data_IF_834613851047
#
_entry.id   IF_834613851047
#
_cell.length_a   1.000
_cell.length_b   1.000
_cell.length_c   1.000
_cell.angle_alpha   90.00
_cell.angle_beta   90.00
_cell.angle_gamma   90.00
#
_symmetry.space_group_name_H-M   'P 1'
#
loop_
_entity.id
_entity.type
_entity.pdbx_description
1 polymer ?
#
# COMPACT_ATOMS: atom_id res chain seq x y z
N UNK A 1 11.95 -3.32 -1.55
CA UNK A 1 11.40 -3.94 -2.63
C UNK A 1 12.42 -3.65 -3.77
N UNK A 2 12.42 -2.26 -4.14
CA UNK A 2 13.37 -2.11 -5.34
C UNK A 2 14.68 -2.71 -5.39
N UNK A 3 15.31 -1.94 -4.36
CA UNK A 3 17.06 -3.10 -4.19
C UNK A 3 16.78 -4.35 -3.80
N UNK A 4 15.90 -5.20 -3.59
CA UNK A 4 15.69 -6.42 -3.53
C UNK A 4 15.39 -6.86 -4.75
N UNK A 5 14.26 -6.27 -6.10
CA UNK A 5 14.19 -6.55 -6.79
C UNK A 5 15.51 -6.20 -8.39
N UNK A 6 15.74 -5.34 -7.85
CA UNK A 6 17.49 -5.41 -8.75
C UNK A 6 18.17 -6.14 -8.86
N UNK A 7 19.00 -6.41 -7.34
CA UNK A 7 19.69 -7.05 -7.03
C UNK A 7 19.68 -9.01 -7.34
N UNK A 8 17.98 -9.43 -6.98
CA UNK A 8 17.68 -10.78 -7.56
C UNK A 8 17.66 -11.19 -9.00
N UNK A 9 16.69 -9.84 -9.92
CA UNK A 9 16.78 -10.07 -11.26
C UNK A 9 17.66 -9.82 -12.13
N UNK A 10 19.07 -8.99 -12.04
CA UNK A 10 19.84 -7.68 -12.49
C UNK A 10 18.91 -6.69 -13.69
N UNK A 11 19.66 -6.19 -14.55
CA UNK A 11 19.24 -5.10 -15.30
C UNK A 11 19.41 -5.42 -16.67
N UNK A 12 18.50 -4.65 -17.46
CA UNK A 12 18.62 -5.31 -18.84
C UNK A 12 19.41 -4.48 -19.86
N UNK A 13 19.89 -4.16 -20.71
CA UNK A 13 20.02 -3.28 -21.77
C UNK A 13 19.51 -3.14 -22.54
N UNK A 14 19.89 -1.70 -23.47
CA UNK A 14 18.68 -1.59 -24.70
C UNK A 14 18.65 -3.10 -25.66
N UNK A 15 19.67 -4.20 -25.79
CA UNK A 15 20.04 -5.18 -26.78
C UNK A 15 19.14 -6.18 -26.42
N UNK A 16 18.99 -6.27 -24.75
CA UNK A 16 18.41 -7.29 -24.35
C UNK A 16 19.47 -8.02 -23.55
N UNK A 17 20.55 -7.60 -22.89
CA UNK A 17 21.61 -8.20 -22.36
C UNK A 17 21.66 -8.28 -21.24
N UNK A 18 21.26 -9.14 -20.42
CA UNK A 18 21.27 -9.34 -18.75
C UNK A 18 22.58 -8.67 -18.03
N UNK A 19 22.56 -7.98 -16.90
CA UNK A 19 23.68 -7.84 -16.36
C UNK A 19 23.25 -7.13 -14.60
N UNK A 20 24.09 -7.41 -13.95
CA UNK A 20 24.19 -7.35 -12.05
C UNK A 20 24.50 -6.08 -11.96
N UNK A 21 23.98 -4.88 -11.44
CA UNK A 21 24.58 -3.57 -11.19
C UNK A 21 25.09 -4.03 -9.65
N UNK A 22 26.15 -2.72 -9.52
CA UNK A 22 26.67 -2.61 -8.32
C UNK A 22 26.03 -1.88 -7.02
N UNK A 23 24.87 -1.98 -6.64
CA UNK A 23 24.19 -1.42 -5.64
C UNK A 23 24.69 -0.98 -4.42
N UNK A 24 24.62 0.24 -3.94
CA UNK A 24 24.78 0.75 -2.67
C UNK A 24 23.75 1.40 -2.18
N UNK A 25 23.26 0.64 -0.70
CA UNK A 25 22.11 1.88 -0.19
C UNK A 25 22.58 2.47 0.89
N UNK A 26 22.29 3.86 1.07
CA UNK A 26 22.36 5.39 2.18
C UNK A 26 21.09 4.58 3.10
N UNK A 27 21.88 5.17 4.44
CA UNK A 27 21.08 5.01 5.78
C UNK A 27 21.46 3.77 6.11
N UNK A 28 20.46 3.58 7.75
CA UNK A 28 20.54 2.36 8.22
C UNK A 28 19.77 1.31 7.59
N UNK A 29 20.08 0.07 7.18
CA UNK A 29 19.76 -1.21 6.40
C UNK A 29 18.54 -1.70 8.27
N UNK A 30 17.19 -2.01 7.33
CA UNK A 30 15.65 -1.92 8.23
C UNK A 30 16.33 -2.31 9.72
N UNK A 31 15.70 -2.12 10.80
CA UNK A 31 16.02 -2.33 12.34
C UNK A 31 15.63 -4.25 11.76
N UNK A 32 16.03 -4.99 12.68
CA UNK A 32 15.83 -5.83 13.07
C UNK A 32 14.78 -5.67 13.77
N UNK A 33 13.44 -6.50 12.96
CA UNK A 33 11.84 -6.28 13.87
C UNK A 33 12.30 -7.11 14.85
N UNK A 34 12.16 -6.61 16.54
CA UNK A 34 11.94 -6.77 17.30
C UNK A 34 10.50 -7.97 18.07
N UNK A 35 9.99 -7.76 16.79
CA UNK A 35 8.61 -9.11 16.69
C UNK A 35 9.37 -10.11 15.41
N UNK A 36 8.84 -10.88 16.44
CA UNK A 36 9.37 -12.42 15.27
C UNK A 36 9.03 -12.83 14.06
N UNK A 37 8.68 -11.94 12.96
CA UNK A 37 8.61 -11.96 11.52
C UNK A 37 9.97 -11.82 10.97
N UNK A 38 10.48 -12.80 10.98
CA UNK A 38 11.47 -12.82 9.85
C UNK A 38 11.52 -11.84 8.65
N UNK A 39 12.10 -10.57 8.59
CA UNK A 39 12.10 -10.20 7.16
C UNK A 39 13.54 -9.85 6.94
N UNK A 40 13.75 -11.01 5.64
CA UNK A 40 14.85 -11.63 5.17
C UNK A 40 16.09 -10.17 5.39
N UNK A 41 16.56 -10.00 5.94
CA UNK A 41 17.99 -9.60 5.82
C UNK A 41 18.25 -9.63 4.27
N UNK A 42 19.18 -8.94 3.67
CA UNK A 42 19.61 -9.07 1.94
C UNK A 42 20.53 -9.96 2.58
N UNK A 43 20.37 -11.01 2.10
CA UNK A 43 21.95 -12.30 2.21
C UNK A 43 22.26 -12.68 0.67
N UNK A 44 21.96 -11.56 -0.09
CA UNK A 44 22.78 -11.31 -1.30
C UNK A 44 24.37 -10.55 -0.93
N UNK A 45 25.25 -10.87 -1.35
CA UNK A 45 26.41 -10.13 -1.71
C UNK A 45 26.63 -8.89 -1.87
N UNK A 46 25.61 -8.32 -2.60
CA UNK A 46 25.50 -7.66 -3.90
C UNK A 46 24.50 -6.27 -3.24
N UNK A 47 24.22 -6.05 -2.21
CA UNK A 47 24.02 -5.26 -1.49
C UNK A 47 24.54 -4.47 -0.23
N UNK A 48 25.51 -3.20 -0.67
CA UNK A 48 26.33 -2.69 0.59
C UNK A 48 25.71 -2.11 0.50
N UNK A 49 25.52 -1.99 2.19
CA UNK A 49 25.49 -0.95 2.82
C UNK A 49 26.32 0.46 3.38
N UNK A 50 26.38 1.51 2.54
CA UNK A 50 27.52 2.24 2.48
C UNK A 50 28.09 2.37 3.88
N UNK A 51 28.08 2.03 5.10
CA UNK A 51 28.55 2.24 6.28
C UNK A 51 29.73 0.75 6.35
N UNK A 52 29.39 -0.06 6.13
CA UNK A 52 29.70 -1.37 5.84
C UNK A 52 30.67 -1.30 4.86
N UNK A 53 30.61 -1.20 3.49
CA UNK A 53 31.60 -0.67 2.38
C UNK A 53 32.85 0.15 2.38
N UNK A 54 32.67 1.02 3.39
CA UNK A 54 33.71 2.15 3.62
C UNK A 54 34.51 1.46 4.98
N UNK A 55 33.35 1.03 6.29
CA UNK A 55 34.19 0.32 6.93
C UNK A 55 35.33 -0.79 6.37
N UNK A 56 34.87 -1.51 5.31
CA UNK A 56 35.89 -2.86 4.50
C UNK A 56 36.61 -2.32 4.04
N UNK A 57 36.58 -0.88 3.41
CA UNK A 57 37.75 -0.60 2.63
C UNK A 57 38.36 0.05 3.35
N UNK A 58 38.38 1.04 4.77
CA UNK A 58 39.15 1.65 5.40
C UNK A 58 39.63 0.32 5.98
N UNK A 59 39.22 -0.69 6.53
CA UNK A 59 39.72 -2.29 7.37
C UNK A 59 41.32 -2.69 5.75
N UNK A 60 40.90 -2.80 4.60
CA UNK A 60 41.74 -3.13 3.92
C UNK A 60 43.22 -1.82 2.97
N UNK A 61 42.70 -0.64 3.75
CA UNK A 61 43.58 -0.01 3.54
C UNK A 61 44.59 0.15 4.40
N UNK A 62 44.03 0.35 5.82
CA UNK A 62 45.00 -0.43 7.32
C UNK A 62 45.91 -1.33 7.12
N UNK A 63 45.33 -2.14 6.76
CA UNK A 63 46.12 -3.71 6.45
C UNK A 63 47.30 -3.32 5.50
N UNK A 64 46.70 -2.13 4.21
CA UNK A 64 48.52 -2.21 3.38
C UNK A 64 49.13 -0.92 3.72
N UNK A 65 48.42 -0.24 4.62
CA UNK A 65 49.30 1.08 5.15
C UNK A 65 50.01 1.58 6.43
N UNK A 66 49.75 -0.01 6.81
CA UNK A 66 49.95 -0.09 8.47
C UNK A 66 48.92 0.77 9.33
N UNK A 67 48.67 0.23 10.50
CA UNK A 67 48.01 0.63 11.99
C UNK A 67 48.16 2.29 12.09
N UNK A 68 48.72 3.16 11.72
CA UNK A 68 49.11 4.67 11.82
C UNK A 68 48.15 5.22 11.09
N UNK A 69 47.43 4.76 10.00
CA UNK A 69 46.51 5.12 8.38
C UNK A 69 45.74 5.55 9.12
N UNK A 70 45.10 7.03 9.27
CA UNK A 70 44.00 7.92 9.78
C UNK A 70 43.97 7.86 11.33
N UNK A 71 45.02 7.87 11.94
CA UNK A 71 45.06 8.27 13.81
C UNK A 71 45.46 9.98 13.80
N UNK A 72 46.35 10.03 12.69
CA UNK A 72 46.64 12.44 13.04
C UNK A 72 45.92 12.98 12.11
N UNK A 73 44.72 13.15 12.89
CA UNK A 73 44.30 14.60 12.78
C UNK A 73 43.05 14.87 11.11
N UNK A 74 43.02 13.82 10.39
CA UNK A 74 42.88 13.52 9.18
C UNK A 74 41.74 12.40 9.17
N UNK A 75 41.31 11.63 10.16
CA UNK A 75 39.79 10.57 10.29
C UNK A 75 39.26 11.12 9.69
N UNK A 76 38.41 11.91 9.69
CA UNK A 76 37.41 12.28 9.16
C UNK A 76 37.41 12.79 7.20
N UNK A 77 38.31 12.91 6.72
CA UNK A 77 39.13 13.37 5.45
C UNK A 77 39.50 11.83 5.02
N UNK A 78 39.97 10.94 5.40
CA UNK A 78 39.83 9.87 4.97
C UNK A 78 38.62 8.87 4.92
N UNK A 79 37.82 9.22 5.74
CA UNK A 79 36.43 8.08 5.75
C UNK A 79 35.50 8.88 4.93
N UNK A 80 35.77 10.06 4.40
CA UNK A 80 34.84 10.87 3.43
C UNK A 80 35.50 10.82 2.21
N UNK A 81 36.98 10.38 1.93
CA UNK A 81 37.35 10.01 0.71
C UNK A 81 37.26 8.23 0.78
N UNK A 82 36.98 7.26 1.12
CA UNK A 82 36.86 6.35 1.05
C UNK A 82 35.19 6.06 0.88
N UNK A 83 34.46 7.00 1.15
CA UNK A 83 33.08 6.79 0.63
C UNK A 83 32.81 7.20 -0.50
N UNK A 84 33.22 8.33 -0.99
CA UNK A 84 33.52 9.01 -2.28
C UNK A 84 33.45 7.90 -3.11
N UNK A 85 34.34 7.20 -3.02
CA UNK A 85 35.32 6.37 -3.44
C UNK A 85 34.19 5.04 -3.86
N UNK A 86 33.15 4.67 -2.70
CA UNK A 86 32.47 3.39 -3.02
C UNK A 86 30.95 3.93 -3.46
N UNK A 87 30.89 5.54 -3.40
CA UNK A 87 29.45 5.34 -4.29
C UNK A 87 30.02 6.03 -5.65
N UNK A 88 31.20 6.31 -6.01
CA UNK A 88 32.06 6.42 -7.65
C UNK A 88 31.87 4.86 -8.27
N UNK A 89 31.94 3.82 -7.36
CA UNK A 89 31.89 2.34 -8.03
C UNK A 89 30.40 2.15 -8.19
N UNK A 90 29.41 2.33 -7.46
CA UNK A 90 28.20 2.63 -7.60
C UNK A 90 27.23 2.48 -8.79
N UNK A 91 26.83 1.89 -9.45
CA UNK A 91 26.16 1.87 -10.48
C UNK A 91 24.55 2.43 -10.18
N UNK A 92 24.18 1.81 -9.04
CA UNK A 92 22.79 2.48 -8.92
C UNK A 92 23.04 3.03 -7.16
N UNK A 93 22.63 4.00 -6.77
CA UNK A 93 22.59 4.75 -5.30
C UNK A 93 21.27 4.48 -4.60
N UNK A 94 20.86 3.53 -3.31
CA UNK A 94 19.60 3.22 -3.28
C UNK A 94 19.05 4.37 -2.03
N UNK A 95 17.98 5.33 -1.71
CA UNK A 95 18.17 6.28 -0.55
C UNK A 95 16.84 6.08 -0.07
N UNK A 96 16.65 6.38 0.92
CA UNK A 96 15.26 7.03 0.88
C UNK A 96 15.18 8.34 1.10
N UNK A 97 13.78 9.44 0.66
CA UNK A 97 14.07 11.09 0.35
C UNK A 97 14.78 11.59 1.27
N UNK A 98 14.31 11.43 2.50
CA UNK A 98 15.24 12.15 3.70
C UNK A 98 16.77 11.50 3.41
N UNK A 99 16.88 10.06 3.21
CA UNK A 99 18.15 9.80 3.25
C UNK A 99 19.33 10.03 2.17
N UNK A 100 18.85 10.50 1.20
CA UNK A 100 18.98 11.44 -0.03
C UNK A 100 19.31 12.87 -0.09
N UNK A 101 19.44 13.36 1.28
CA UNK A 101 19.82 14.70 2.37
C UNK A 101 20.98 14.30 2.74
N UNK A 102 21.46 13.31 2.63
CA UNK A 102 22.66 13.41 3.89
C UNK A 102 23.67 13.72 3.39
N UNK A 103 24.51 14.17 4.75
CA UNK A 103 25.92 15.25 4.07
C UNK A 103 26.64 14.51 3.42
N UNK A 104 26.39 13.05 3.78
CA UNK A 104 28.04 12.27 3.12
C UNK A 104 27.39 11.98 1.52
N UNK A 105 26.09 12.05 1.19
CA UNK A 105 25.90 12.21 -0.67
C UNK A 105 25.65 13.23 -1.04
N UNK A 106 25.45 14.67 -0.28
CA UNK A 106 25.67 15.83 -0.58
C UNK A 106 26.96 16.14 -1.12
N UNK A 107 28.17 16.21 0.02
CA UNK A 107 29.15 16.15 0.42
C UNK A 107 30.38 15.31 -1.00
N UNK A 108 29.92 14.10 -1.36
CA UNK A 108 30.52 13.28 -2.47
C UNK A 108 29.71 14.08 -4.04
N UNK A 109 28.71 14.32 -3.97
CA UNK A 109 28.52 14.76 -5.19
C UNK A 109 29.49 16.57 -5.50
N UNK A 110 29.47 17.07 -4.24
CA UNK A 110 30.18 18.76 -4.57
C UNK A 110 31.92 18.64 -4.43
N UNK A 111 32.31 17.35 -3.82
CA UNK A 111 33.87 16.51 -4.04
C UNK A 111 34.15 16.32 -5.62
N UNK A 112 32.83 15.86 -6.33
CA UNK A 112 33.17 15.61 -7.78
C UNK A 112 33.21 13.68 -7.45
N UNK A 113 33.14 13.32 -6.69
CA UNK A 113 33.19 12.12 -6.64
C UNK A 113 31.96 10.76 -7.47
N UNK A 114 30.56 12.08 -7.07
CA UNK A 114 29.67 11.06 -7.86
C UNK A 114 28.83 11.71 -8.75
N UNK A 115 28.13 11.70 -10.04
CA UNK A 115 27.33 12.65 -10.58
C UNK A 115 26.35 12.06 -10.77
N UNK A 116 24.87 12.36 -10.43
CA UNK A 116 23.38 11.50 -10.93
C UNK A 116 22.60 12.03 -11.40
N UNK A 117 23.27 11.00 -13.35
CA UNK A 117 22.06 11.38 -14.41
C UNK A 117 20.73 11.24 -14.59
N UNK A 118 20.27 10.53 -13.68
CA UNK A 118 18.95 10.45 -13.19
C UNK A 118 18.71 9.96 -11.53
N UNK A 119 17.50 10.73 -11.24
CA UNK A 119 17.02 10.21 -10.13
C UNK A 119 15.55 9.64 -9.75
N UNK A 120 15.21 8.74 -9.81
CA UNK A 120 13.95 7.89 -9.88
C UNK A 120 13.37 7.78 -8.70
N UNK A 121 12.28 8.44 -8.29
CA UNK A 121 11.66 8.18 -7.08
C UNK A 121 10.28 7.56 -7.42
N UNK A 122 10.35 5.99 -6.69
CA UNK A 122 9.06 5.07 -6.56
C UNK A 122 8.19 5.44 -5.39
N UNK A 123 6.91 5.50 -5.16
CA UNK A 123 6.12 5.65 -4.57
C UNK A 123 5.63 7.09 -4.41
N UNK A 124 5.96 8.39 -5.58
CA UNK A 124 5.94 9.58 -5.42
C UNK A 124 4.97 9.99 -5.58
N UNK A 125 3.38 9.43 -4.91
CA UNK A 125 2.46 9.74 -4.86
C UNK A 125 2.41 9.54 -3.34
N UNK A 126 2.61 9.01 -2.75
CA UNK A 126 2.78 8.75 -1.31
C UNK A 126 3.61 9.23 -0.52
N UNK A 127 4.21 10.53 -0.33
CA UNK A 127 5.15 11.68 -0.01
C UNK A 127 4.29 13.05 0.31
N UNK A 128 4.44 13.86 0.73
CA UNK A 128 4.56 15.09 0.70
C UNK A 128 5.55 16.18 0.07
N UNK A 129 5.28 16.94 -0.57
CA UNK A 129 6.37 17.80 -1.54
C UNK A 129 7.63 17.83 -1.46
N UNK A 130 7.42 18.43 -0.09
CA UNK A 130 8.96 19.18 0.74
C UNK A 130 9.73 17.66 0.74
N UNK A 131 9.63 16.47 0.71
CA UNK A 131 10.26 15.26 0.60
C UNK A 131 10.43 15.26 -0.65
N UNK A 132 9.76 15.48 -1.53
CA UNK A 132 10.23 15.14 -3.13
C UNK A 132 11.73 15.92 -3.30
N UNK A 133 11.43 16.93 -2.75
CA UNK A 133 12.33 17.89 -3.35
C UNK A 133 13.81 17.65 -2.89
N UNK A 134 13.84 17.52 -1.47
CA UNK A 134 15.42 16.58 -1.18
C UNK A 134 16.54 16.25 -2.26
N UNK A 135 15.85 15.05 -2.90
CA UNK A 135 16.65 14.93 -3.77
C UNK A 135 17.73 15.80 -4.87
N UNK A 136 16.52 16.71 -4.98
CA UNK A 136 17.09 18.34 -6.07
C UNK A 136 18.46 18.22 -6.24
N UNK A 137 19.12 18.24 -4.60
CA UNK A 137 20.20 18.83 -3.68
C UNK A 137 21.48 17.98 -4.75
N UNK A 138 20.79 16.69 -5.44
CA UNK A 138 21.60 15.69 -6.20
C UNK A 138 22.57 15.99 -7.70
N UNK A 139 21.49 17.34 -8.11
CA UNK A 139 21.85 17.61 -8.84
C UNK A 139 21.52 16.92 -10.12
N UNK A 140 20.58 16.14 -10.25
CA UNK A 140 20.17 15.16 -11.59
C UNK A 140 19.76 15.93 -12.87
N UNK A 141 20.34 15.25 -13.82
CA UNK A 141 19.96 15.85 -15.26
C UNK A 141 18.23 15.47 -15.48
N UNK A 142 17.89 14.13 -14.96
CA UNK A 142 16.23 13.86 -15.14
C UNK A 142 16.37 13.71 -14.13
N UNK A 143 14.71 13.87 -13.65
CA UNK A 143 14.12 13.00 -12.25
C UNK A 143 12.85 12.91 -13.04
N UNK A 144 12.61 11.32 -12.41
CA UNK A 144 11.31 10.46 -13.18
C UNK A 144 10.49 10.09 -11.64
N UNK A 145 9.13 10.53 -11.57
CA UNK A 145 8.71 10.69 -10.79
C UNK A 145 7.82 9.40 -10.74
N UNK A 146 7.18 8.05 -10.42
CA UNK A 146 6.95 6.95 -10.33
C UNK A 146 6.09 6.85 -8.82
N UNK A 147 4.90 6.72 -9.23
CA UNK A 147 3.57 6.71 -8.16
C UNK A 147 2.16 7.03 -8.90
N UNK A 148 0.94 6.31 -7.82
CA UNK A 148 0.06 6.71 -8.04
C UNK A 148 -1.02 7.75 -6.83
N UNK A 149 -1.28 9.02 -7.51
CA UNK A 149 -2.05 10.18 -7.09
C UNK A 149 -3.13 9.72 -6.70
N UNK A 150 -4.01 8.57 -7.11
CA UNK A 150 -5.29 7.98 -6.72
C UNK A 150 -5.53 7.52 -5.93
N UNK A 151 -4.23 6.89 -5.02
CA UNK A 151 -4.10 6.03 -3.86
C UNK A 151 -3.87 6.94 -2.85
N UNK A 152 -4.15 6.21 -1.56
CA UNK A 152 -3.09 7.38 -0.08
C UNK A 152 -2.05 8.59 -0.66
N UNK A 153 -2.42 9.23 -0.05
CA UNK A 153 -1.65 11.13 -0.03
C UNK A 153 -0.86 10.52 1.16
N UNK A 154 0.28 11.12 1.71
CA UNK A 154 0.88 11.61 3.22
C UNK A 154 0.53 11.52 4.01
N UNK A 155 0.13 11.00 4.92
CA UNK A 155 -0.05 11.56 6.81
C UNK A 155 0.40 12.49 7.40
N UNK A 156 -0.06 13.58 7.54
CA UNK A 156 -0.15 14.91 8.02
C UNK A 156 -1.08 14.69 9.67
N UNK A 157 -0.21 15.12 10.20
CA UNK A 157 -1.09 15.26 11.93
C UNK A 157 -0.98 16.25 12.57
N UNK A 158 -0.79 17.38 11.42
CA UNK A 158 -1.67 19.05 11.80
C UNK A 158 -2.72 19.04 10.98
N UNK A 159 -3.96 19.23 11.56
CA UNK A 159 -5.50 19.20 10.64
C UNK A 159 -4.43 20.34 10.01
N UNK A 160 -4.73 21.71 10.42
CA UNK A 160 -4.66 22.68 9.77
C UNK A 160 -3.67 22.64 8.67
N UNK A 161 -2.81 22.25 8.25
CA UNK A 161 -1.76 22.04 7.33
C UNK A 161 -2.60 20.76 6.59
N UNK A 162 -3.10 19.98 6.73
CA UNK A 162 -3.50 18.53 6.21
C UNK A 162 -4.52 19.47 4.99
N UNK A 163 -5.94 20.77 5.95
CA UNK A 163 -6.69 21.36 4.91
C UNK A 163 -5.48 22.69 4.06
N UNK A 164 -4.76 22.63 4.33
CA UNK A 164 -4.14 23.67 3.64
C UNK A 164 -3.41 22.73 2.22
N UNK A 165 -3.32 21.80 2.23
CA UNK A 165 -2.92 20.69 0.89
C UNK A 165 -1.56 20.11 0.98
N UNK A 166 -1.00 20.63 2.53
CA UNK A 166 -0.24 19.83 2.93
C UNK A 166 -0.02 18.37 2.39
N UNK A 167 -0.51 17.75 2.55
CA UNK A 167 -0.54 16.21 2.27
C UNK A 167 -0.59 15.75 0.88
N UNK A 168 -0.85 16.63 -0.03
CA UNK A 168 -0.32 16.85 -1.29
C UNK A 168 1.05 16.62 -2.28
N UNK A 169 1.01 15.53 -2.95
CA UNK A 169 2.57 15.02 -3.13
C UNK A 169 2.91 16.33 -4.42
N UNK A 170 4.70 16.28 -5.02
CA UNK A 170 4.84 16.63 -5.77
C UNK A 170 4.37 16.24 -7.17
N UNK A 171 4.31 15.07 -7.30
CA UNK A 171 3.49 14.23 -8.51
C UNK A 171 2.25 14.42 -8.68
N UNK A 172 1.04 14.98 -7.79
CA UNK A 172 -0.09 15.18 -7.24
C UNK A 172 -0.38 16.48 -8.35
N UNK A 173 0.43 17.37 -7.70
CA UNK A 173 0.49 18.69 -8.15
C UNK A 173 1.31 19.28 -9.77
N UNK A 174 1.97 18.59 -10.25
CA UNK A 174 2.47 18.39 -11.26
C UNK A 174 0.91 17.54 -12.24
N UNK A 175 0.69 16.46 -12.12
CA UNK A 175 -0.25 16.21 -12.65
C UNK A 175 -1.59 17.46 -13.26
N UNK A 176 -1.96 17.99 -11.62
CA UNK A 176 -2.92 19.03 -11.68
C UNK A 176 -2.79 20.15 -12.49
N UNK A 177 -1.29 20.83 -12.69
CA UNK A 177 -1.06 21.77 -13.73
C UNK A 177 -1.47 21.73 -14.98
N UNK A 178 -1.17 20.22 -15.02
CA UNK A 178 -0.79 19.40 -16.32
C UNK A 178 -2.79 19.18 -16.72
N UNK A 179 -3.32 19.38 -15.98
CA UNK A 179 -5.03 19.20 -16.32
C UNK A 179 -4.73 17.41 -16.49
N UNK A 180 -4.17 16.60 -15.45
CA UNK A 180 -3.79 15.31 -15.92
C UNK A 180 -3.94 14.58 -14.47
N UNK A 181 -5.18 14.77 -13.75
CA UNK A 181 -5.52 13.56 -13.08
C UNK A 181 -6.46 12.41 -13.75
N UNK A 182 -6.37 11.33 -12.99
CA UNK A 182 -7.41 10.11 -13.18
C UNK A 182 -7.39 9.73 -15.04
N UNK A 183 -6.59 10.38 -15.27
CA UNK A 183 -6.47 9.47 -16.83
C UNK A 183 -6.78 10.49 -18.04
N UNK A 184 -7.48 11.16 -17.82
CA UNK A 184 -8.21 12.29 -19.04
C UNK A 184 -7.36 12.86 -20.12
N UNK A 185 -6.18 11.87 -20.69
CA UNK A 185 -5.22 12.38 -21.34
C UNK A 185 -4.35 11.68 -22.53
N UNK A 186 -4.18 11.80 -23.51
CA UNK A 186 -3.11 11.32 -24.25
C UNK A 186 -2.23 12.54 -24.83
N UNK A 187 -2.34 13.95 -24.56
CA UNK A 187 -0.88 14.90 -24.97
C UNK A 187 -0.48 15.78 -23.90
N UNK A 188 -0.60 15.54 -22.43
CA UNK A 188 0.72 16.49 -21.87
C UNK A 188 2.52 15.94 -21.99
N UNK A 189 2.59 16.96 -22.64
CA UNK A 189 4.58 16.25 -22.02
C UNK A 189 4.87 16.02 -20.36
N UNK A 190 5.49 15.33 -20.15
CA UNK A 190 6.04 14.20 -19.61
C UNK A 190 5.40 13.74 -18.38
N UNK A 191 4.14 12.95 -18.54
CA UNK A 191 3.45 11.97 -17.56
C UNK A 191 2.70 11.31 -18.46
N UNK A 192 3.46 9.49 -18.17
CA UNK A 192 2.56 8.63 -18.71
C UNK A 192 1.95 7.30 -17.95
N UNK A 193 0.70 7.15 -18.13
CA UNK A 193 0.09 6.70 -17.67
C UNK A 193 0.33 4.73 -17.80
N UNK A 194 0.28 3.76 -16.68
CA UNK A 194 0.37 2.74 -16.67
C UNK A 194 -1.32 2.28 -17.24
N UNK A 195 -1.43 1.92 -18.07
CA UNK A 195 -2.51 1.45 -18.49
C UNK A 195 -3.68 0.01 -18.42
N UNK A 196 -2.12 -0.69 -18.17
CA UNK A 196 -2.37 -2.40 -18.05
C UNK A 196 -1.79 -2.68 -16.73
N UNK A 197 -2.63 -3.03 -16.12
CA UNK A 197 -3.08 -3.83 -15.16
C UNK A 197 -2.76 -5.23 -14.95
N UNK A 198 -1.73 -6.53 -13.88
CA UNK A 198 -1.52 -7.50 -13.92
C UNK A 198 -1.67 -8.06 -12.42
N UNK A 199 -2.76 -7.82 -11.19
CA UNK A 199 -3.04 -8.34 -9.89
C UNK A 199 -4.57 -8.61 -10.01
N UNK A 200 -5.76 -8.00 -10.31
CA UNK A 200 -6.72 -7.85 -9.53
C UNK A 200 -7.78 -8.79 -10.98
N UNK A 201 -8.78 -9.36 -10.56
CA UNK A 201 -9.34 -9.78 -11.41
C UNK A 201 -10.53 -8.69 -11.88
N UNK A 202 -11.06 -8.74 -13.56
CA UNK A 202 -11.44 -8.15 -14.32
C UNK A 202 -12.84 -7.58 -13.94
N UNK A 203 -13.47 -8.13 -12.85
CA UNK A 203 -14.98 -7.72 -12.17
C UNK A 203 -14.57 -6.29 -11.05
N UNK A 204 -12.98 -6.59 -10.19
CA UNK A 204 -12.96 -5.35 -9.40
C UNK A 204 -12.21 -4.56 -10.04
N UNK A 205 -11.62 -4.80 -10.97
CA UNK A 205 -10.61 -3.87 -11.87
C UNK A 205 -11.90 -2.82 -13.08
N UNK A 206 -13.00 -3.74 -13.58
CA UNK A 206 -14.08 -3.04 -13.80
C UNK A 206 -14.20 -1.34 -13.08
N UNK A 207 -14.60 -1.43 -11.74
CA UNK A 207 -15.20 -0.68 -10.72
C UNK A 207 -14.23 0.67 -10.87
N UNK A 208 -12.57 -0.02 -10.53
CA UNK A 208 -11.91 0.58 -9.54
C UNK A 208 -11.41 1.55 -10.84
N UNK A 209 -11.49 1.00 -12.33
CA UNK A 209 -10.89 1.73 -13.85
C UNK A 209 -11.92 3.30 -13.73
N UNK A 210 -13.10 2.87 -14.24
CA UNK A 210 -14.10 3.96 -14.41
C UNK A 210 -14.35 4.40 -13.26
N UNK A 211 -14.32 4.22 -11.63
CA UNK A 211 -13.81 5.48 -10.54
C UNK A 211 -12.91 6.22 -10.17
N UNK A 212 -12.17 5.90 -10.52
CA UNK A 212 -10.26 6.55 -10.45
C UNK A 212 -9.71 6.68 -11.72
N UNK A 213 -9.75 6.04 -12.67
CA UNK A 213 -8.98 5.99 -13.92
C UNK A 213 -9.39 6.37 -14.68
N UNK A 214 -10.72 6.81 -14.79
CA UNK A 214 -12.01 7.26 -16.47
C UNK A 214 -11.99 6.50 -17.06
N UNK A 215 -12.13 4.78 -16.64
CA UNK A 215 -12.09 3.88 -17.66
C UNK A 215 -10.54 3.64 -18.46
N UNK A 216 -9.74 3.87 -18.16
CA UNK A 216 -8.56 3.79 -18.81
C UNK A 216 -7.22 2.57 -18.49
N UNK A 217 -7.79 2.15 -17.32
CA UNK A 217 -6.80 1.04 -16.43
C UNK A 217 -7.54 -0.51 -16.99
N UNK A 218 -7.60 -1.17 -17.93
CA UNK A 218 -7.18 -2.66 -18.29
C UNK A 218 -6.90 -3.53 -17.67
N UNK A 219 -7.31 -4.84 -17.65
CA UNK A 219 -6.90 -5.92 -17.59
C UNK A 219 -5.55 -6.28 -18.62
N UNK A 220 -4.68 -7.06 -18.36
CA UNK A 220 -3.66 -7.81 -19.11
C UNK A 220 -4.21 -8.69 -18.85
N UNK A 221 -3.46 -9.81 -20.24
CA UNK A 221 -3.98 -10.80 -20.67
C UNK A 221 -4.32 -12.05 -19.85
N UNK A 222 -2.99 -12.12 -19.33
CA UNK A 222 -2.70 -13.09 -17.97
C UNK A 222 -3.63 -13.37 -16.80
N UNK A 223 -4.18 -12.04 -16.76
CA UNK A 223 -5.27 -12.38 -15.69
C UNK A 223 -6.75 -12.92 -15.84
N UNK A 224 -7.06 -13.42 -17.41
CA UNK A 224 -8.04 -14.21 -18.10
C UNK A 224 -8.02 -15.58 -17.00
N UNK A 225 -6.69 -15.91 -16.77
CA UNK A 225 -6.52 -17.26 -15.58
C UNK A 225 -6.86 -17.01 -14.18
N UNK A 226 -7.61 -16.07 -13.54
CA UNK A 226 -7.51 -15.62 -12.59
C UNK A 226 -9.20 -16.73 -11.72
N UNK A 227 -9.24 -17.39 -12.38
CA UNK A 227 -10.69 -17.85 -12.20
C UNK A 227 -10.99 -19.20 -11.03
N UNK A 228 -11.57 -18.68 -10.19
CA UNK A 228 -11.00 -19.71 -8.86
C UNK A 228 -12.61 -20.53 -8.97
N UNK A 229 -12.91 -21.67 -8.83
CA UNK A 229 -13.59 -22.48 -8.49
C UNK A 229 -15.02 -21.99 -7.54
N UNK A 230 -15.00 -21.03 -6.72
CA UNK A 230 -15.84 -20.70 -5.78
C UNK A 230 -16.08 -19.55 -6.18
N UNK A 231 -15.78 -18.81 -7.15
CA UNK A 231 -16.44 -17.90 -8.41
C UNK A 231 -18.25 -17.89 -8.77
N UNK A 232 -18.24 -19.23 -8.69
CA UNK A 232 -19.62 -19.52 -9.47
C UNK A 232 -20.81 -19.46 -8.27
N UNK A 233 -20.22 -19.55 -7.04
CA UNK A 233 -21.11 -19.33 -6.00
C UNK A 233 -21.45 -18.17 -5.75
N UNK A 234 -22.78 -17.90 -5.40
CA UNK A 234 -23.72 -16.45 -5.19
C UNK A 234 -22.80 -15.76 -4.17
N UNK A 235 -22.64 -16.17 -3.53
CA UNK A 235 -21.83 -15.57 -1.93
C UNK A 235 -20.50 -15.23 -2.35
N UNK A 236 -19.93 -15.65 -3.21
CA UNK A 236 -18.14 -15.38 -3.33
C UNK A 236 -17.48 -15.06 -5.28
N UNK A 237 -18.65 -14.61 -5.30
CA UNK A 237 -18.19 -14.18 -6.78
C UNK A 237 -16.81 -12.86 -6.83
N UNK A 238 -15.94 -12.82 -7.60
CA UNK A 238 -14.64 -12.00 -7.56
C UNK A 238 -14.89 -9.86 -7.20
N UNK A 239 -16.15 -9.77 -7.54
CA UNK A 239 -16.73 -8.88 -6.69
C UNK A 239 -18.22 -8.52 -6.12
N UNK A 240 -18.32 -8.12 -4.93
CA UNK A 240 -19.67 -8.16 -4.29
C UNK A 240 -19.74 -7.04 -3.21
N UNK A 241 -20.76 -6.98 -3.15
CA UNK A 241 -20.81 -5.79 -2.11
C UNK A 241 -21.97 -6.47 -1.25
N UNK A 242 -21.92 -6.79 0.08
CA UNK A 242 -23.24 -7.51 0.99
C UNK A 242 -23.68 -6.59 1.92
N UNK A 243 -24.74 -5.68 1.18
CA UNK A 243 -25.72 -4.51 2.00
C UNK A 243 -26.18 -5.01 3.39
N UNK A 244 -25.64 -4.97 4.68
CA UNK A 244 -26.15 -5.28 5.95
C UNK A 244 -26.78 -4.74 6.62
N UNK A 245 -28.47 -4.47 5.90
CA UNK A 245 -29.37 -3.31 6.45
C UNK A 245 -29.83 -3.48 8.08
N UNK A 246 -29.50 -4.15 8.40
CA UNK A 246 -29.56 -4.16 10.28
C UNK A 246 -28.06 -4.03 10.85
N UNK A 247 -27.13 -3.55 10.14
CA UNK A 247 -26.04 -2.90 11.13
C UNK A 247 -26.10 -2.03 11.61
N UNK A 248 -25.35 -2.30 13.13
CA UNK A 248 -25.54 -1.17 13.73
C UNK A 248 -23.84 -0.51 13.86
N UNK A 249 -23.48 0.47 14.05
CA UNK A 249 -22.25 0.96 14.60
C UNK A 249 -22.01 1.38 15.79
N UNK A 250 -21.26 1.26 16.64
CA UNK A 250 -20.79 1.70 18.23
C UNK A 250 -19.65 2.88 18.25
N UNK A 251 -19.78 4.10 18.87
CA UNK A 251 -18.31 5.01 18.73
C UNK A 251 -17.81 4.29 20.10
N UNK A 252 -16.88 4.08 20.27
CA UNK A 252 -15.90 3.93 21.62
C UNK A 252 -15.13 4.85 21.69
N UNK A 253 -14.47 5.51 22.89
CA UNK A 253 -13.47 6.10 23.28
C UNK A 253 -12.23 5.76 23.13
N UNK A 254 -11.24 6.53 22.52
CA UNK A 254 -9.75 5.78 22.29
C UNK A 254 -8.79 7.06 22.66
N UNK A 255 -7.37 6.78 23.03
CA UNK A 255 -6.33 7.79 23.58
C UNK A 255 -6.01 8.38 22.32
N UNK A 256 -6.60 8.91 21.51
CA UNK A 256 -6.61 9.10 19.84
C UNK A 256 -7.64 9.93 19.66
N UNK A 257 -9.07 10.20 20.67
CA UNK A 257 -9.67 10.51 20.39
C UNK A 257 -11.15 9.53 19.92
N UNK A 258 -12.10 9.07 19.18
CA UNK A 258 -13.57 8.69 18.83
C UNK A 258 -13.07 7.61 17.64
N UNK A 259 -12.99 6.13 18.01
CA UNK A 259 -12.50 5.25 17.28
C UNK A 259 -14.86 4.65 17.03
N UNK A 260 -14.74 3.60 16.13
CA UNK A 260 -16.18 3.18 15.77
C UNK A 260 -15.62 1.37 15.15
N UNK A 261 -16.60 0.75 15.85
CA UNK A 261 -17.24 -0.30 15.64
C UNK A 261 -17.99 -0.78 15.14
N UNK A 262 -18.43 -2.40 14.44
CA UNK A 262 -19.44 -2.67 14.32
C UNK A 262 -19.58 -4.29 14.13
N UNK A 263 -20.08 -4.91 14.98
CA UNK A 263 -20.22 -6.01 15.32
C UNK A 263 -21.07 -6.97 14.51
N UNK A 264 -21.93 -6.09 14.27
CA UNK A 264 -22.77 -6.85 13.09
C UNK A 264 -22.20 -7.74 11.78
N UNK A 265 -21.65 -6.46 11.09
CA UNK A 265 -19.88 -6.66 10.12
C UNK A 265 -19.18 -7.26 10.83
N UNK A 266 -18.44 -7.32 11.78
CA UNK A 266 -17.80 -8.51 11.97
C UNK A 266 -18.16 -10.06 12.22
N UNK A 267 -19.59 -10.06 12.62
CA UNK A 267 -20.04 -11.33 12.32
C UNK A 267 -20.41 -11.95 11.22
N UNK A 268 -20.51 -10.87 10.34
CA UNK A 268 -21.09 -11.23 9.02
C UNK A 268 -19.78 -12.01 8.04
N UNK A 269 -18.86 -11.43 8.52
CA UNK A 269 -17.49 -11.90 7.83
C UNK A 269 -17.18 -13.30 8.59
N UNK A 270 -17.64 -13.65 9.80
CA UNK A 270 -16.91 -14.89 9.94
C UNK A 270 -18.16 -15.75 9.89
N UNK A 271 -19.45 -15.21 9.79
CA UNK A 271 -20.27 -16.47 8.83
C UNK A 271 -20.05 -16.94 7.56
N UNK A 272 -19.52 -15.65 6.61
CA UNK A 272 -19.22 -15.69 5.77
C UNK A 272 -17.34 -16.73 5.44
N UNK A 273 -16.54 -16.35 6.41
CA UNK A 273 -15.34 -17.15 6.01
C UNK A 273 -15.46 -18.69 6.54
N UNK A 274 -16.27 -19.34 7.61
CA UNK A 274 -16.38 -19.93 7.79
C UNK A 274 -16.46 -21.08 7.22
N UNK A 275 -17.65 -21.04 6.20
CA UNK A 275 -17.82 -22.20 5.59
C UNK A 275 -17.20 -22.23 3.55
N UNK A 276 -16.04 -21.06 3.76
CA UNK A 276 -15.86 -20.38 2.89
C UNK A 276 -14.29 -21.29 2.95
N UNK A 277 -13.49 -21.56 3.97
CA UNK A 277 -12.65 -22.49 4.50
C UNK A 277 -12.62 -23.96 4.72
N UNK A 278 -13.66 -23.31 5.11
CA UNK A 278 -14.35 -25.05 5.28
C UNK A 278 -13.95 -25.84 3.70
N UNK A 279 -14.51 -25.65 3.01
CA UNK A 279 -14.63 -25.68 1.88
C UNK A 279 -12.99 -25.61 0.68
N UNK A 280 -13.23 -24.38 0.91
CA UNK A 280 -11.66 -23.85 0.11
C UNK A 280 -10.55 -23.54 0.56
N UNK A 281 -10.44 -23.76 1.97
CA UNK A 281 -9.27 -22.96 2.69
C UNK A 281 -8.33 -24.13 3.10
N UNK A 282 -7.92 -25.26 2.30
CA UNK A 282 -7.31 -26.40 2.94
C UNK A 282 -5.90 -25.98 2.99
N UNK A 283 -5.37 -26.16 4.48
CA UNK A 283 -3.94 -26.15 4.70
C UNK A 283 -2.94 -26.55 4.42
N UNK A 284 -1.78 -25.82 3.54
CA UNK A 284 -0.83 -25.66 3.08
C UNK A 284 -0.59 -25.95 1.55
N UNK A 285 -1.56 -25.05 0.37
CA UNK A 285 -1.96 -24.33 -0.86
C UNK A 285 -2.58 -23.37 -1.18
N UNK A 286 -3.21 -22.67 0.71
CA UNK A 286 -4.43 -21.97 0.47
C UNK A 286 -4.43 -20.45 -0.06
N UNK A 287 -5.21 -20.08 -0.71
CA UNK A 287 -5.70 -18.72 -1.06
C UNK A 287 -4.98 -17.96 0.31
N UNK A 288 -4.13 -16.70 0.35
CA UNK A 288 -3.75 -15.89 1.12
C UNK A 288 -5.36 -14.52 0.75
N UNK A 289 -5.70 -14.75 2.08
CA UNK A 289 -6.67 -14.02 2.57
C UNK A 289 -6.51 -12.99 3.92
N UNK A 290 -6.94 -11.70 3.57
CA UNK A 290 -6.96 -10.24 4.52
C UNK A 290 -8.60 -10.11 4.56
N UNK A 291 -8.33 -9.48 6.03
CA UNK A 291 -9.32 -8.44 6.39
C UNK A 291 -9.47 -7.31 6.57
N UNK A 292 -9.74 -6.02 6.02
CA UNK A 292 -9.77 -4.66 6.17
C UNK A 292 -10.43 -3.96 6.66
N UNK A 293 -10.12 -3.19 7.65
CA UNK A 293 -11.25 -1.85 8.03
C UNK A 293 -10.42 -0.69 8.29
N UNK A 294 -11.25 0.01 8.08
CA UNK A 294 -10.57 1.64 8.55
C UNK A 294 -10.69 2.41 10.02
N UNK A 295 -11.12 1.73 11.11
CA UNK A 295 -11.11 1.92 12.24
C UNK A 295 -10.27 0.73 13.32
N UNK A 296 -9.01 1.19 14.30
CA UNK A 296 -8.31 0.54 15.03
C UNK A 296 -9.68 -0.54 16.04
N UNK A 297 -10.62 0.01 16.24
CA UNK A 297 -11.54 -0.65 17.34
C UNK A 297 -12.10 -2.07 16.24
N UNK A 298 -12.66 -1.45 15.24
CA UNK A 298 -12.94 -3.05 14.39
C UNK A 298 -12.10 -3.82 14.23
N UNK A 299 -10.64 -3.28 13.68
CA UNK A 299 -9.50 -4.41 13.77
C UNK A 299 -9.51 -5.41 14.87
N UNK A 300 -9.33 -4.47 16.09
CA UNK A 300 -9.85 -5.44 17.66
C UNK A 300 -10.95 -5.86 17.98
N UNK A 301 -12.06 -5.80 17.26
CA UNK A 301 -13.08 -6.37 16.96
C UNK A 301 -12.92 -7.99 16.60
N UNK A 302 -12.85 -7.43 14.95
CA UNK A 302 -12.57 -8.65 13.78
C UNK A 302 -11.72 -9.79 14.67
N UNK A 303 -10.41 -9.49 15.27
CA UNK A 303 -9.81 -10.41 15.38
C UNK A 303 -10.44 -11.15 16.69
N UNK A 304 -11.06 -10.88 17.78
CA UNK A 304 -11.73 -11.45 18.49
C UNK A 304 -12.76 -12.18 18.37
N UNK A 305 -13.47 -11.80 17.42
CA UNK A 305 -15.08 -12.50 16.52
C UNK A 305 -14.09 -13.62 15.85
N UNK A 306 -13.50 -13.55 15.07
CA UNK A 306 -12.60 -14.21 14.16
C UNK A 306 -11.97 -15.31 14.52
N UNK A 307 -11.21 -15.24 15.70
CA UNK A 307 -10.69 -16.02 16.69
C UNK A 307 -11.65 -17.28 17.41
N UNK A 308 -12.73 -16.30 17.78
CA UNK A 308 -13.31 -17.40 18.93
C UNK A 308 -14.30 -18.19 17.60
N UNK A 309 -14.81 -17.80 16.56
CA UNK A 309 -15.73 -18.63 15.67
C UNK A 309 -15.25 -19.23 14.99
N UNK A 310 -13.41 -18.81 14.48
CA UNK A 310 -13.57 -19.86 13.17
C UNK A 310 -12.34 -20.62 13.88
N UNK A 311 -12.09 -20.63 15.16
CA UNK A 311 -10.91 -21.53 16.16
C UNK A 311 -9.56 -21.72 15.33
N UNK A 312 -8.84 -22.23 14.67
CA UNK A 312 -7.55 -22.47 13.89
C UNK A 312 -8.09 -22.08 12.38
N UNK A 313 -8.73 -21.70 11.85
CA UNK A 313 -8.76 -21.39 11.17
C UNK A 313 -8.42 -19.77 10.79
N UNK A 314 -8.67 -19.36 11.63
CA UNK A 314 -8.23 -17.81 12.05
C UNK A 314 -7.06 -17.38 11.61
N UNK A 315 -6.20 -18.53 11.80
CA UNK A 315 -4.43 -18.09 11.59
C UNK A 315 -4.76 -18.34 9.85
N UNK A 316 -5.20 -18.55 8.91
CA UNK A 316 -5.66 -18.21 7.61
C UNK A 316 -5.97 -16.82 6.77
N UNK A 317 -6.25 -15.87 7.72
CA UNK A 317 -6.79 -14.85 7.42
C UNK A 317 -5.78 -13.20 8.16
N UNK A 318 -5.63 -12.59 7.26
CA UNK A 318 -4.75 -11.61 8.32
C UNK A 318 -5.89 -9.96 8.10
N UNK A 319 -5.51 -9.68 9.73
CA UNK A 319 -6.80 -8.98 9.92
C UNK A 319 -5.74 -7.44 10.22
N UNK A 320 -6.38 -6.45 9.92
CA UNK A 320 -4.94 -4.76 9.85
C UNK A 320 -6.55 -3.96 9.29
N UNK A 321 -5.70 -2.32 9.79
CA UNK A 321 -6.36 -1.26 8.89
C UNK A 321 -6.05 -1.11 7.66
N UNK A 322 -6.77 -0.34 6.62
CA UNK A 322 -6.57 0.21 4.92
C UNK A 322 -5.01 0.79 5.05
N UNK A 323 -4.96 1.38 5.96
CA UNK A 323 -3.54 2.32 5.92
C UNK A 323 -2.66 1.41 6.20
N UNK A 324 -2.23 0.41 7.11
CA UNK A 324 -1.17 -0.51 7.32
C UNK A 324 -1.40 -1.60 6.27
N UNK A 325 -2.28 -2.05 6.21
CA UNK A 325 -2.35 -2.83 4.37
C UNK A 325 -1.94 -1.84 3.11
N UNK A 326 -1.41 -1.51 3.35
CA UNK A 326 -0.86 -0.37 2.25
C UNK A 326 0.60 -1.24 1.58
N UNK A 327 0.80 -1.48 0.55
CA UNK A 327 1.79 -1.73 -0.61
C UNK A 327 1.68 -3.89 -0.13
N UNK A 328 0.61 -3.78 0.45
CA UNK A 328 0.32 -5.71 0.95
C UNK A 328 -1.12 -6.20 -0.26
N UNK A 329 -1.17 -7.32 -0.71
CA UNK A 329 -2.31 -8.12 -1.01
C UNK A 329 -2.46 -9.44 -0.75
N UNK A 330 -3.54 -9.78 -1.05
CA UNK A 330 -4.07 -10.71 -0.77
C UNK A 330 -4.89 -11.35 -1.96
N UNK A 331 -5.31 -12.52 -1.86
CA UNK A 331 -5.91 -13.23 -3.09
C UNK A 331 -6.95 -13.13 -3.12
N UNK A 332 -7.55 -13.55 -1.58
CA UNK A 332 -9.05 -12.52 -1.28
C UNK A 332 -9.24 -11.25 -0.58
N UNK A 333 -9.71 -10.79 -0.49
CA UNK A 333 -9.68 -9.16 0.48
C UNK A 333 -11.46 -9.10 1.14
N UNK A 334 -11.64 -8.84 2.06
CA UNK A 334 -12.80 -8.59 2.87
C UNK A 334 -12.65 -6.94 3.34
N UNK A 335 -13.58 -6.23 2.91
CA UNK A 335 -13.66 -4.75 3.32
C UNK A 335 -14.70 -4.54 4.37
N UNK A 336 -14.45 -4.67 5.64
CA UNK A 336 -15.41 -4.17 6.79
C UNK A 336 -15.78 -2.94 6.61
N UNK A 337 -16.80 -1.69 6.32
CA UNK A 337 -16.88 -0.16 5.93
C UNK A 337 -17.09 0.34 7.85
N UNK A 338 -18.10 -0.63 8.41
CA UNK A 338 -18.10 -0.24 9.83
C UNK A 338 -19.54 1.07 9.98
N UNK A 339 -19.57 1.66 9.22
CA UNK A 339 -20.40 3.12 8.89
C UNK A 339 -22.07 2.39 9.01
N UNK A 340 -22.26 2.53 10.11
CA UNK A 340 -24.00 2.58 9.83
C UNK A 340 -24.48 3.72 10.75
N UNK A 341 -26.31 3.42 10.87
CA UNK A 341 -26.80 4.16 12.55
C UNK A 341 -26.26 3.82 13.35
N UNK A 342 -25.78 4.51 14.07
CA UNK A 342 -25.64 4.28 15.54
C UNK A 342 -27.03 3.50 16.63
N UNK A 343 -26.15 3.16 17.60
CA UNK A 343 -26.97 1.96 19.06
C UNK A 343 -27.31 3.22 19.79
N UNK A 344 -28.01 4.01 19.64
CA UNK A 344 -28.44 4.98 20.77
C UNK A 344 -29.61 6.31 20.58
N UNK A 345 -30.35 7.17 20.96
CA UNK A 345 -31.09 8.29 20.91
C UNK A 345 -30.06 9.55 20.61
N UNK A 346 -29.00 9.93 21.40
CA UNK A 346 -28.39 10.70 21.49
C UNK A 346 -26.97 11.05 20.02
N UNK A 347 -26.90 10.16 18.73
CA UNK A 347 -26.19 10.41 17.88
C UNK A 347 -26.70 10.83 17.20
N UNK A 348 -27.87 11.93 16.76
CA UNK A 348 -28.49 12.78 15.61
C UNK A 348 -27.76 13.65 16.27
N UNK A 349 -26.43 14.51 16.19
CA UNK A 349 -26.32 15.56 16.33
C UNK A 349 -24.90 15.84 15.72
N UNK A 350 -24.39 14.35 15.17
CA UNK A 350 -23.67 14.47 14.01
C UNK A 350 -23.56 15.94 13.07
N UNK A 351 -22.96 16.36 12.70
CA UNK A 351 -23.03 17.52 11.51
C UNK A 351 -22.74 16.22 10.34
N UNK A 352 -23.74 16.63 9.23
CA UNK A 352 -23.50 16.37 8.00
C UNK A 352 -22.30 15.82 7.20
N UNK A 353 -21.19 16.47 7.80
CA UNK A 353 -19.76 16.51 7.68
C UNK A 353 -19.04 15.05 7.91
N UNK A 354 -19.46 14.87 9.44
CA UNK A 354 -18.70 13.74 9.90
C UNK A 354 -19.35 12.25 9.80
N UNK A 355 -20.79 11.60 8.82
CA UNK A 355 -21.53 10.62 8.70
C UNK A 355 -21.02 9.53 8.06
N UNK A 356 -19.65 10.00 7.85
CA UNK A 356 -18.69 8.79 6.65
C UNK A 356 -16.95 9.08 7.08
N UNK A 357 -16.83 10.37 7.46
CA UNK A 357 -15.47 10.53 8.74
C UNK A 357 -14.49 9.66 7.73
N UNK A 358 -13.39 8.93 7.76
CA UNK A 358 -12.91 7.75 7.20
C UNK A 358 -13.35 7.78 5.55
N UNK A 359 -14.29 7.02 5.72
CA UNK A 359 -15.00 6.67 4.43
C UNK A 359 -15.06 7.37 3.28
N UNK A 360 -15.05 8.75 3.57
CA UNK A 360 -14.77 9.81 2.27
C UNK A 360 -13.88 10.13 1.34
N UNK A 361 -12.80 9.48 2.20
CA UNK A 361 -11.58 9.96 1.53
C UNK A 361 -11.75 8.72 0.11
N UNK A 362 -11.69 8.98 -0.90
CA UNK A 362 -11.62 8.29 -2.26
C UNK A 362 -10.53 7.32 -2.37
N UNK A 363 -9.33 8.18 -1.90
CA UNK A 363 -8.26 7.28 -2.13
C UNK A 363 -8.10 6.02 -1.15
N UNK A 364 -8.67 6.40 0.49
CA UNK A 364 -8.45 5.00 1.27
C UNK A 364 -9.43 3.70 0.22
N UNK A 365 -10.76 4.27 -0.33
CA UNK A 365 -11.42 3.43 -1.14
C UNK A 365 -11.06 2.56 -2.15
N UNK A 366 -9.76 3.66 -3.31
CA UNK A 366 -9.23 2.77 -4.14
C UNK A 366 -7.76 1.96 -3.59
N UNK A 367 -7.42 2.09 -2.53
CA UNK A 367 -6.57 1.03 -1.78
C UNK A 367 -7.09 0.00 -1.35
N UNK A 368 -8.12 0.32 -0.95
CA UNK A 368 -9.15 -1.04 -0.23
C UNK A 368 -9.59 -1.82 -0.63
N UNK A 369 -10.33 -1.25 -1.95
CA UNK A 369 -10.64 -2.19 -3.17
C UNK A 369 -9.21 -2.80 -4.29
N UNK A 370 -8.17 -2.34 -3.93
CA UNK A 370 -6.83 -2.73 -4.86
C UNK A 370 -6.31 -3.94 -4.30
N UNK A 371 -6.71 -4.53 -2.99
CA UNK A 371 -5.69 -5.22 -2.04
C UNK A 371 -6.08 -6.76 -2.31
N UNK A 372 -7.08 -6.95 -3.34
CA UNK A 372 -7.70 -8.59 -3.49
C UNK A 372 -7.30 -8.74 -4.89
N UNK A 373 -6.35 -9.86 -5.20
CA UNK A 373 -6.00 -10.06 -6.52
C UNK A 373 -7.16 -11.41 -6.85
N UNK A 374 -7.85 -11.66 -6.41
CA UNK A 374 -9.14 -12.91 -7.08
C UNK A 374 -10.61 -12.41 -6.26
N UNK A 375 -10.48 -12.19 -5.81
CA UNK A 375 -11.84 -11.23 -4.86
C UNK A 375 -11.71 -10.58 -3.95
N UNK A 376 -12.57 -9.54 -4.01
CA UNK A 376 -13.00 -8.57 -2.89
C UNK A 376 -14.22 -8.39 -2.72
N UNK A 377 -14.59 -8.42 -1.63
CA UNK A 377 -15.83 -8.50 -0.58
C UNK A 377 -15.91 -7.24 0.24
N UNK A 378 -16.85 -6.31 -0.42
CA UNK A 378 -17.40 -5.16 0.58
C UNK A 378 -18.65 -5.60 1.71
N UNK A 379 -18.27 -5.49 2.67
CA UNK A 379 -19.37 -5.55 4.05
C UNK A 379 -19.67 -3.94 4.60
N UNK A 380 -21.01 -3.63 4.21
CA UNK A 380 -20.90 -2.35 4.87
C UNK A 380 -22.47 -2.06 4.68
N UNK A 381 -23.04 -0.76 5.46
CA UNK A 381 -24.57 -0.51 5.34
C UNK A 381 -24.84 0.72 4.20
N UNK A 382 -25.30 -0.37 3.20
CA UNK A 382 -25.62 0.91 1.89
C UNK A 382 -25.96 2.24 2.08
N UNK A 383 -27.03 2.09 2.90
CA UNK A 383 -27.76 3.63 3.01
C UNK A 383 -26.79 4.39 3.50
N UNK A 384 -26.54 4.32 4.80
CA UNK A 384 -25.20 5.34 5.19
C UNK A 384 -24.22 5.52 3.97
N UNK A 385 -24.02 4.45 3.63
CA UNK A 385 -22.62 4.62 2.57
C UNK A 385 -23.38 5.88 1.02
N UNK A 386 -24.72 5.18 0.95
CA UNK A 386 -25.12 6.19 -0.49
C UNK A 386 -25.01 7.58 -0.50
N UNK A 387 -24.62 7.74 1.54
CA UNK A 387 -25.00 9.64 1.52
C UNK A 387 -23.60 10.29 1.05
N UNK A 388 -22.40 9.68 0.42
CA UNK A 388 -20.94 9.68 -0.11
C UNK A 388 -21.08 9.50 -1.46
N UNK A 389 -20.73 10.69 -2.78
CA UNK A 389 -20.84 10.28 -4.10
C UNK A 389 -19.94 9.13 -4.65
N UNK A 390 -18.98 8.85 -4.31
CA UNK A 390 -18.49 7.36 -4.76
C UNK A 390 -19.36 6.70 -4.15
N UNK A 391 -19.63 6.31 -3.19
CA UNK A 391 -20.17 5.19 -2.35
C UNK A 391 -21.30 5.46 -3.34
N UNK A 392 -22.11 5.74 -3.47
CA UNK A 392 -23.29 6.02 -4.09
C UNK A 392 -23.26 5.27 -5.45
N UNK A 393 -22.05 5.93 -6.17
CA UNK A 393 -21.50 5.50 -7.48
C UNK A 393 -21.76 3.74 -7.39
N UNK A 394 -20.23 3.82 -6.57
CA UNK A 394 -20.16 1.66 -6.35
C UNK A 394 -21.19 1.59 -6.20
N UNK A 395 -22.16 1.50 -5.06
CA UNK A 395 -23.49 1.22 -4.94
C UNK A 395 -24.76 0.90 -5.71
N UNK A 396 -24.28 1.80 -6.82
CA UNK A 396 -25.44 1.73 -8.38
C UNK A 396 -24.68 1.30 -9.16
N UNK A 397 -23.27 0.93 -9.21
CA UNK A 397 -22.17 -0.22 -9.92
C UNK A 397 -22.33 -1.27 -9.75
N UNK A 398 -22.38 -2.05 -8.55
CA UNK A 398 -22.42 -2.94 -7.82
C UNK A 398 -23.97 -3.77 -8.59
N UNK A 399 -25.02 -2.97 -7.69
CA UNK A 399 -26.44 -3.27 -8.24
C UNK A 399 -26.54 -3.41 -9.45
N UNK A 400 -26.20 -2.57 -10.82
CA UNK A 400 -26.88 -2.71 -12.19
C UNK A 400 -25.67 -3.95 -12.72
N UNK A 401 -24.75 -4.22 -11.89
CA UNK A 401 -23.84 -5.71 -12.72
C UNK A 401 -24.60 -6.56 -12.00
N UNK A 402 -25.93 -6.42 -10.80
CA UNK A 402 -25.95 -8.06 -10.04
C UNK A 402 -25.10 -8.23 -9.02
N UNK A 403 -23.95 -7.76 -8.53
CA UNK A 403 -23.16 -8.20 -7.37
C UNK A 403 -23.62 -7.16 -6.37
N UNK A 404 -24.18 -6.88 -5.63
CA UNK A 404 -25.28 -6.08 -4.83
C UNK A 404 -25.90 -7.73 -3.89
N UNK A 405 -25.61 -7.80 -2.85
CA UNK A 405 -26.31 -8.71 -1.92
C UNK A 405 -26.87 -7.79 -0.63
N UNK A 406 -28.33 -8.03 -0.51
CA UNK A 406 -28.79 -6.97 0.98
C UNK A 406 -29.21 -8.56 1.71
N UNK A 407 -28.85 -7.99 3.31
CA UNK A 407 -29.34 -8.73 4.29
C UNK A 407 -30.32 -7.93 5.14
N UNK A 408 -31.25 -8.80 5.56
CA UNK A 408 -32.03 -7.79 7.01
C UNK A 408 -32.00 -8.57 8.10
N UNK A 409 -31.01 -9.45 8.42
CA UNK A 409 -30.99 -10.20 9.59
C UNK A 409 -29.49 -10.91 9.52
N UNK A 410 -28.78 -11.56 10.23
CA UNK A 410 -27.67 -12.38 10.43
C UNK A 410 -27.66 -13.59 10.21
N UNK A 411 -29.39 -14.08 10.26
CA UNK A 411 -29.90 -15.22 10.05
C UNK A 411 -30.02 -15.46 8.44
N UNK A 412 -30.49 -14.55 7.70
CA UNK A 412 -30.67 -14.95 6.01
C UNK A 412 -28.59 -15.08 5.72
N UNK A 413 -28.15 -14.37 6.42
CA UNK A 413 -26.98 -14.76 5.87
C UNK A 413 -26.63 -16.07 6.25
N UNK A 414 -26.75 -17.01 7.24
CA UNK A 414 -26.21 -17.99 8.15
C UNK A 414 -27.44 -18.99 7.47
N UNK A 415 -28.20 -18.86 6.54
CA UNK A 415 -29.05 -19.73 5.58
C UNK A 415 -28.22 -20.16 4.57
N UNK A 416 -28.01 -18.71 4.10
CA UNK A 416 -27.63 -18.66 2.58
C UNK A 416 -26.27 -19.18 2.88
N UNK A 417 -25.33 -18.98 3.51
CA UNK A 417 -23.50 -19.74 3.88
C UNK A 417 -24.41 -21.02 4.30
N UNK A 418 -25.01 -21.56 4.48
CA UNK A 418 -25.42 -23.08 4.68
C UNK A 418 -24.93 -24.11 3.32
N UNK A 419 -25.88 -22.85 1.89
CA UNK A 419 -25.34 -23.55 0.59
C UNK A 419 -24.21 -23.53 0.38
N UNK A 420 -22.81 -23.40 1.15
CA UNK A 420 -21.82 -23.67 0.73
C UNK A 420 -20.77 -25.20 1.06
N UNK A 421 -21.47 -25.76 2.00
CA UNK A 421 -21.45 -26.72 2.49
C UNK A 421 -21.82 -28.06 1.02
#
# INVERSE_FOLDING_TARGET
EVVQRIVTQGLVDPDGEGWTPRVVRVGRGGRRSTTGQARVAPTSSDVVLLELAVEERLRRQRKKKGPKFGITGGGSLVVGEARGEVLAEAHVVAATLSGAGSQHLIQAVLDGFVSFDAVVIDEAGFCVEPSALIPFRLLPRVMVLVGDPCQLSATVHCRHAADMQYSRSLMERIMLQNNKIAGALDEAPGVVMLREQYRMHPQICAWVSQAFYNGQLHTGPILDQLRMDFHSHPLFQPYLFHDLQYGREVSLESSVGFSRSNADEAQAVAVLLKPFFERWGTHGRGLSVGVIAPYAAQVGLLRRILSSFLGPLADCCEVSTVDSFQGREKDVVICSCVRAPGRGPQESQARDEDILGFLRDAHRLNVSLTRGRVATWIIGHAATLNMDRTWARMISNARTRGLLRSWRCLSDLQVAALSVQ
#
